data_IF_782559026026
#
_entry.id   IF_782559026026
#
_cell.length_a   1.000
_cell.length_b   1.000
_cell.length_c   1.000
_cell.angle_alpha   90.00
_cell.angle_beta   90.00
_cell.angle_gamma   90.00
#
_symmetry.space_group_name_H-M   'P 1'
#
loop_
_entity.id
_entity.type
_entity.pdbx_description
1 polymer ?
#
# COMPACT_ATOMS: atom_id res chain seq x y z
N UNK A 1 -11.74 5.45 -0.35
CA UNK A 1 -12.65 5.95 1.18
C UNK A 1 -13.26 7.33 0.84
N UNK A 2 -13.55 8.01 -0.06
CA UNK A 2 -13.91 9.22 -0.53
C UNK A 2 -15.47 8.87 -0.22
N UNK A 3 -15.81 10.37 1.12
CA UNK A 3 -17.37 10.49 1.40
C UNK A 3 -17.18 9.21 2.46
N UNK A 4 -16.45 8.62 3.00
CA UNK A 4 -17.13 7.37 4.52
C UNK A 4 -16.40 7.97 5.02
N UNK A 5 -17.40 7.92 6.26
CA UNK A 5 -16.75 8.30 7.58
C UNK A 5 -15.60 7.60 8.47
N UNK A 6 -15.23 7.87 9.06
CA UNK A 6 -13.30 6.90 9.96
C UNK A 6 -14.15 5.83 10.42
N UNK A 7 -15.24 5.56 10.49
CA UNK A 7 -15.41 4.21 11.16
C UNK A 7 -15.55 2.91 10.05
N UNK A 8 -15.81 3.28 8.66
CA UNK A 8 -15.38 2.66 8.10
C UNK A 8 -14.37 2.66 7.17
N UNK A 9 -13.32 3.30 7.09
CA UNK A 9 -11.63 3.58 7.16
C UNK A 9 -11.62 1.85 7.32
N UNK A 10 -10.40 1.28 6.88
CA UNK A 10 -9.80 -0.58 7.35
C UNK A 10 -8.44 0.01 7.90
N UNK A 11 -8.32 1.05 8.69
CA UNK A 11 -7.12 0.91 9.83
C UNK A 11 -6.90 -0.26 10.61
N UNK A 12 -5.41 -0.75 10.87
CA UNK A 12 -5.11 -1.36 11.63
C UNK A 12 -5.93 -1.72 13.07
N UNK A 13 -6.81 -2.10 13.83
CA UNK A 13 -7.28 -2.13 14.78
C UNK A 13 -6.62 -3.68 15.86
N UNK A 14 -5.84 -4.06 15.48
CA UNK A 14 -5.29 -5.11 16.83
C UNK A 14 -4.13 -4.25 16.90
N UNK A 15 -4.18 -3.84 18.89
CA UNK A 15 -3.31 -3.74 19.53
C UNK A 15 -2.32 -3.52 19.75
N UNK A 16 -2.00 -5.01 19.25
CA UNK A 16 -0.71 -5.56 19.24
C UNK A 16 0.45 -5.12 18.23
N UNK A 17 -0.36 -4.32 17.38
CA UNK A 17 0.38 -3.65 16.14
C UNK A 17 1.04 -2.56 16.34
N UNK A 18 1.69 -2.20 15.81
CA UNK A 18 2.56 -0.46 15.90
C UNK A 18 1.90 0.50 14.80
N UNK A 19 1.04 -0.42 14.07
CA UNK A 19 -0.19 0.50 12.85
C UNK A 19 -1.09 0.69 13.55
N UNK A 20 -1.34 0.31 15.02
CA UNK A 20 -3.15 0.45 15.75
C UNK A 20 -3.19 1.75 15.79
N UNK A 21 -4.68 1.47 14.85
CA UNK A 21 -5.47 3.13 15.54
C UNK A 21 -6.54 3.06 16.12
N UNK A 22 -6.73 3.71 17.19
CA UNK A 22 -8.26 3.32 17.93
C UNK A 22 -9.53 3.84 16.96
N UNK A 23 -10.55 3.34 17.40
CA UNK A 23 -11.87 3.63 16.68
C UNK A 23 -11.78 5.17 17.13
N UNK A 24 -12.95 5.81 16.48
CA UNK A 24 -13.22 7.31 16.42
C UNK A 24 -11.70 8.35 15.96
N UNK A 25 -10.20 7.75 15.72
CA UNK A 25 -9.27 8.69 15.21
C UNK A 25 -9.24 8.38 13.91
N UNK A 26 -8.26 9.26 13.40
CA UNK A 26 -8.32 9.71 12.15
C UNK A 26 -9.37 10.76 11.14
N UNK A 27 -8.87 11.11 10.38
CA UNK A 27 -9.56 11.98 9.44
C UNK A 27 -9.52 11.82 8.41
N UNK A 28 -8.46 11.30 7.67
CA UNK A 28 -7.75 10.98 6.35
C UNK A 28 -7.97 9.59 6.42
N UNK A 29 -7.97 8.31 5.39
CA UNK A 29 -7.35 7.58 4.86
C UNK A 29 -6.56 7.90 3.91
N UNK A 30 -5.01 7.59 4.19
CA UNK A 30 -3.91 7.62 3.14
C UNK A 30 -3.79 6.56 2.28
N UNK A 31 -4.22 6.48 1.32
CA UNK A 31 -3.61 5.59 0.07
C UNK A 31 -2.19 5.33 -0.11
N UNK A 32 -1.81 4.32 0.06
CA UNK A 32 -0.19 3.77 -0.36
C UNK A 32 0.49 4.16 -1.40
N UNK A 33 -0.44 4.40 -2.39
CA UNK A 33 -0.15 4.53 -3.71
C UNK A 33 0.68 5.30 -4.33
N UNK A 34 1.19 7.11 -3.36
CA UNK A 34 1.15 7.85 -3.26
C UNK A 34 1.24 9.01 -2.34
N UNK A 35 3.03 8.81 -1.78
CA UNK A 35 3.69 9.87 -0.77
C UNK A 35 4.85 10.72 -1.15
N UNK A 36 5.17 11.58 -0.42
CA UNK A 36 6.28 12.48 -0.94
C UNK A 36 6.45 13.51 -0.11
N UNK A 37 7.90 14.13 0.00
CA UNK A 37 8.22 15.14 0.39
C UNK A 37 9.45 15.45 0.27
N UNK A 38 9.93 16.85 0.96
CA UNK A 38 11.69 16.70 1.54
C UNK A 38 12.48 15.64 1.49
N UNK A 39 13.59 15.46 1.23
CA UNK A 39 14.30 14.45 1.42
C UNK A 39 14.46 14.12 3.38
N UNK A 40 14.48 15.23 4.16
CA UNK A 40 14.92 14.80 5.36
C UNK A 40 13.59 14.45 6.33
N UNK A 41 12.42 14.48 5.86
CA UNK A 41 11.29 14.18 6.37
C UNK A 41 10.59 12.43 6.04
N UNK A 42 10.90 12.52 4.50
CA UNK A 42 10.49 11.14 3.93
C UNK A 42 11.62 10.13 4.38
N UNK A 43 12.55 10.45 4.41
CA UNK A 43 13.63 10.06 5.35
C UNK A 43 13.45 9.52 6.55
N UNK A 44 12.46 10.57 7.37
CA UNK A 44 12.29 10.49 8.86
C UNK A 44 11.02 9.24 8.90
N UNK A 45 10.31 9.70 7.95
CA UNK A 45 8.81 8.47 7.35
C UNK A 45 9.51 7.53 7.51
N UNK A 46 10.71 6.98 6.65
CA UNK A 46 11.29 5.82 5.71
C UNK A 46 11.84 4.96 7.09
N UNK A 47 12.54 5.56 7.68
CA UNK A 47 13.40 4.97 9.33
C UNK A 47 12.57 4.32 10.12
N UNK A 48 10.89 5.49 10.43
CA UNK A 48 10.12 5.01 11.46
C UNK A 48 9.01 3.75 11.27
N UNK A 49 8.80 3.50 9.92
CA UNK A 49 8.68 2.82 9.17
C UNK A 49 8.77 1.35 9.27
N UNK A 50 10.25 1.58 8.67
CA UNK A 50 10.86 0.56 8.97
C UNK A 50 11.54 -0.22 10.53
N UNK A 51 11.87 0.67 11.31
CA UNK A 51 11.48 0.41 12.81
C UNK A 51 10.11 -0.03 13.65
N UNK A 52 9.22 -0.19 12.90
CA UNK A 52 7.86 -0.72 13.29
C UNK A 52 7.87 -1.84 12.59
N UNK A 53 8.05 -2.24 11.06
CA UNK A 53 8.10 -3.15 10.73
C UNK A 53 8.99 -4.72 11.47
N UNK A 54 9.69 -3.98 11.81
CA UNK A 54 11.03 -5.22 12.60
C UNK A 54 10.42 -5.25 14.21
N UNK A 55 9.87 -4.43 14.82
CA UNK A 55 9.34 -4.72 15.67
C UNK A 55 7.72 -5.75 15.92
N UNK A 56 6.69 -4.87 14.38
CA UNK A 56 5.41 -5.95 14.64
C UNK A 56 5.94 -7.77 13.83
N UNK A 57 7.53 -7.76 13.12
CA UNK A 57 7.74 -8.81 12.75
C UNK A 57 8.60 -9.73 14.04
N UNK A 58 8.82 -9.34 14.76
CA UNK A 58 9.43 -9.85 16.05
C UNK A 58 7.88 -10.24 16.80
N UNK A 59 7.20 -10.07 16.72
CA UNK A 59 5.87 -10.21 17.37
C UNK A 59 5.17 -11.16 16.39
N UNK A 60 5.29 -11.89 15.62
CA UNK A 60 4.96 -12.21 13.94
C UNK A 60 3.56 -11.56 13.69
N UNK A 61 3.66 -10.54 13.69
CA UNK A 61 2.77 -9.33 12.96
C UNK A 61 2.88 -8.70 11.96
N UNK A 62 1.88 -9.03 11.10
CA UNK A 62 2.32 -8.37 9.56
C UNK A 62 0.61 -7.27 9.51
N UNK A 63 0.85 -5.94 9.58
CA UNK A 63 -0.58 -4.92 9.45
C UNK A 63 -0.99 -5.46 8.39
N UNK A 64 -2.77 -5.08 8.31
CA UNK A 64 -3.93 -5.87 7.82
C UNK A 64 -3.56 -5.23 5.78
N UNK A 65 -3.48 -3.89 6.07
CA UNK A 65 -2.49 -3.44 4.68
C UNK A 65 -1.25 -3.20 4.50
N UNK A 66 -0.03 -3.77 5.07
CA UNK A 66 1.09 -3.90 5.21
C UNK A 66 1.55 -2.28 5.04
N UNK A 67 2.24 -2.11 4.45
CA UNK A 67 2.71 -0.58 4.59
C UNK A 67 1.70 0.43 4.63
N UNK A 68 0.79 0.41 4.09
CA UNK A 68 -0.29 1.71 4.23
C UNK A 68 -1.13 1.31 5.52
N UNK A 69 -0.75 0.71 5.82
CA UNK A 69 -1.88 0.22 7.77
C UNK A 69 -0.57 1.44 8.60
N UNK A 70 0.88 1.23 8.05
CA UNK A 70 1.48 1.78 9.17
C UNK A 70 1.47 3.15 8.49
N UNK A 71 1.43 3.83 7.19
CA UNK A 71 1.67 5.44 6.86
C UNK A 71 0.35 6.05 7.29
N UNK A 72 -0.65 5.03 7.30
CA UNK A 72 -1.77 5.85 8.23
C UNK A 72 -1.73 6.29 9.04
N UNK A 73 -1.19 4.90 10.44
CA UNK A 73 -0.34 5.11 11.82
C UNK A 73 0.76 6.33 11.75
N UNK A 74 1.66 6.36 11.03
CA UNK A 74 2.31 7.53 11.43
C UNK A 74 1.90 9.29 10.75
N UNK A 75 0.97 9.58 9.58
CA UNK A 75 0.46 10.57 9.37
C UNK A 75 -0.86 11.18 10.69
N UNK A 76 -1.40 9.97 10.76
CA UNK A 76 -1.88 10.44 12.14
C UNK A 76 -1.16 11.29 13.69
N UNK A 77 -0.01 10.40 13.76
CA UNK A 77 0.97 11.07 14.69
C UNK A 77 1.71 12.05 14.21
N UNK A 78 2.04 12.14 12.98
CA UNK A 78 2.72 13.45 12.33
C UNK A 78 2.08 13.86 10.99
N UNK A 79 0.99 14.61 11.06
CA UNK A 79 0.06 15.15 10.07
C UNK A 79 0.74 15.92 9.08
N UNK A 80 0.51 15.34 7.87
CA UNK A 80 0.97 15.87 6.64
C UNK A 80 1.02 17.27 6.59
N UNK A 81 1.78 17.52 5.82
CA UNK A 81 1.99 19.41 5.62
C UNK A 81 1.05 19.35 4.28
N UNK A 82 0.37 18.47 3.47
CA UNK A 82 -0.15 18.96 2.67
C UNK A 82 -0.90 17.19 2.48
N UNK A 83 -2.45 17.45 2.05
CA UNK A 83 -3.11 16.17 1.84
C UNK A 83 -3.72 16.40 0.34
N UNK A 84 -3.22 15.53 -0.03
CA UNK A 84 -3.43 15.11 -1.96
C UNK A 84 -5.41 15.00 -1.93
N UNK A 85 -6.03 15.57 -2.64
CA UNK A 85 -7.50 15.10 -2.90
C UNK A 85 -7.41 13.70 -3.62
N UNK A 86 -8.56 12.98 -3.59
CA UNK A 86 -8.60 11.94 -4.37
C UNK A 86 -8.39 11.88 -5.65
N UNK A 87 -8.49 13.05 -6.15
CA UNK A 87 -8.21 13.55 -7.92
C UNK A 87 -6.97 12.57 -8.24
N UNK A 88 -6.25 12.56 -7.26
CA UNK A 88 -4.43 12.27 -7.26
C UNK A 88 -4.19 10.38 -7.12
N UNK A 89 -5.27 9.79 -6.64
CA UNK A 89 -5.51 8.40 -6.71
C UNK A 89 -6.93 7.89 -7.41
N UNK A 90 -7.42 8.39 -8.49
CA UNK A 90 -8.44 7.86 -9.39
C UNK A 90 -8.25 6.61 -9.83
N UNK A 91 -9.40 6.03 -9.86
CA UNK A 91 -9.73 4.27 -9.86
C UNK A 91 -9.79 4.60 -11.24
N UNK A 92 -9.28 3.45 -12.10
CA UNK A 92 -9.97 3.27 -13.63
C UNK A 92 -11.47 2.91 -13.43
N UNK A 93 -12.22 3.52 -14.85
CA UNK A 93 -13.93 2.48 -14.44
C UNK A 93 -14.59 3.47 -13.53
N UNK A 94 -13.70 4.11 -12.85
CA UNK A 94 -14.90 4.41 -11.31
C UNK A 94 -15.26 5.42 -11.88
N UNK A 95 -16.68 6.36 -11.53
CA UNK A 95 -17.60 7.62 -11.73
C UNK A 95 -17.89 8.15 -10.36
N UNK A 96 -16.60 9.08 -10.32
CA UNK A 96 -16.44 9.86 -8.94
C UNK A 96 -16.63 11.49 -9.72
N UNK A 97 -17.32 12.13 -8.55
CA UNK A 97 -17.95 13.90 -9.05
C UNK A 97 -16.58 14.56 -9.21
N UNK A 98 -15.61 14.09 -9.42
CA UNK A 98 -14.58 15.11 -9.94
C UNK A 98 -13.45 15.29 -10.94
N UNK A 99 -12.50 15.29 -11.51
CA UNK A 99 -11.27 14.97 -12.84
C UNK A 99 -10.48 14.14 -12.20
N UNK A 100 -10.36 12.97 -12.52
CA UNK A 100 -8.35 12.58 -12.46
C UNK A 100 -7.84 13.19 -13.05
N UNK A 101 -6.93 13.40 -11.73
CA UNK A 101 -5.03 14.35 -12.24
C UNK A 101 -4.33 12.73 -12.31
N UNK A 102 -4.58 12.13 -11.23
CA UNK A 102 -3.34 10.47 -12.06
C UNK A 102 -4.14 9.52 -11.86
N UNK A 103 -4.43 8.47 -12.87
CA UNK A 103 -5.47 7.25 -12.91
C UNK A 103 -4.66 6.28 -12.35
N UNK A 104 -5.18 5.76 -11.34
CA UNK A 104 -4.66 4.34 -10.76
C UNK A 104 -5.45 3.34 -11.68
N UNK A 105 -4.32 2.81 -12.73
CA UNK A 105 -4.62 1.41 -13.86
C UNK A 105 -5.05 0.26 -12.97
N UNK A 106 -5.85 -0.41 -13.50
CA UNK A 106 -6.40 -1.38 -12.78
C UNK A 106 -5.66 -2.85 -13.07
N UNK A 107 -4.62 -3.70 -12.72
CA UNK A 107 -3.81 -4.24 -12.58
C UNK A 107 -4.44 -5.73 -12.82
N UNK A 108 -5.84 -6.25 -13.10
CA UNK A 108 -6.21 -7.29 -13.33
C UNK A 108 -6.70 -6.89 -15.02
N UNK A 109 -6.55 -6.46 -15.31
CA UNK A 109 -6.70 -6.39 -16.60
C UNK A 109 -5.98 -7.08 -17.58
N UNK A 110 -6.11 -7.64 -18.38
CA UNK A 110 -5.30 -8.28 -19.73
C UNK A 110 -4.44 -7.98 -20.15
N UNK A 111 -4.76 -6.81 -20.40
CA UNK A 111 -3.02 -5.50 -20.56
C UNK A 111 -2.26 -5.16 -19.76
N UNK A 112 -2.56 -5.83 -18.36
CA UNK A 112 -1.39 -5.66 -18.08
C UNK A 112 -0.70 -7.29 -17.10
N UNK A 113 -1.12 -8.13 -18.00
CA UNK A 113 -1.34 -9.88 -17.37
C UNK A 113 -2.20 -10.49 -16.07
N UNK A 114 -2.38 -9.20 -15.43
CA UNK A 114 -3.20 -9.37 -14.49
C UNK A 114 -2.03 -9.49 -13.31
N UNK A 115 -3.03 -9.37 -12.03
CA UNK A 115 -2.49 -9.38 -10.45
C UNK A 115 -1.37 -10.49 -11.06
N UNK A 116 -1.35 -11.72 -10.54
CA UNK A 116 -0.78 -13.11 -10.73
C UNK A 116 0.67 -12.73 -11.55
N UNK A 117 -0.20 -11.96 -12.93
CA UNK A 117 1.76 -12.01 -13.86
C UNK A 117 2.19 -10.91 -13.38
N UNK A 118 2.18 -9.60 -12.34
CA UNK A 118 2.66 -8.61 -11.62
C UNK A 118 3.59 -9.41 -10.62
N UNK A 119 2.95 -10.50 -9.92
CA UNK A 119 3.41 -10.82 -8.77
C UNK A 119 4.74 -12.22 -9.23
N UNK A 120 4.67 -12.54 -10.24
CA UNK A 120 5.75 -13.62 -10.82
C UNK A 120 5.40 -14.64 -10.21
N UNK A 121 4.05 -15.07 -9.37
CA UNK A 121 4.08 -16.20 -8.23
C UNK A 121 3.65 -17.50 -9.19
N UNK A 122 2.57 -17.22 -10.38
CA UNK A 122 1.87 -18.21 -11.20
C UNK A 122 2.12 -17.93 -12.98
N UNK A 123 2.85 -17.42 -13.04
CA UNK A 123 3.36 -16.82 -14.81
C UNK A 123 3.99 -18.67 -15.04
N UNK A 124 3.16 -18.78 -16.40
CA UNK A 124 3.87 -19.84 -17.23
C UNK A 124 5.08 -19.52 -17.91
N UNK A 125 5.30 -18.19 -17.98
CA UNK A 125 6.80 -17.90 -18.51
C UNK A 125 7.93 -17.62 -17.49
N UNK A 126 7.57 -17.80 -15.63
CA UNK A 126 8.30 -18.24 -14.38
C UNK A 126 8.69 -19.98 -14.63
N UNK A 127 7.51 -20.96 -14.75
CA UNK A 127 7.77 -21.91 -14.78
C UNK A 127 8.61 -22.29 -16.00
N UNK A 128 7.98 -21.83 -17.16
CA UNK A 128 9.03 -22.36 -18.38
C UNK A 128 10.39 -21.64 -18.33
N UNK A 129 10.86 -20.80 -17.65
CA UNK A 129 11.84 -20.38 -17.27
C UNK A 129 12.79 -20.92 -15.97
N UNK A 130 12.02 -21.68 -15.03
CA UNK A 130 12.53 -22.42 -14.42
C UNK A 130 12.97 -23.76 -14.86
N UNK A 131 12.18 -24.30 -15.86
CA UNK A 131 12.04 -25.58 -16.31
C UNK A 131 13.10 -25.43 -17.31
N UNK A 132 13.74 -24.44 -18.28
CA UNK A 132 14.78 -24.30 -19.28
C UNK A 132 16.20 -23.97 -18.37
N UNK A 133 16.37 -23.19 -17.26
CA UNK A 133 17.34 -23.35 -15.82
C UNK A 133 17.59 -24.73 -15.60
N UNK A 134 16.72 -25.27 -15.26
CA UNK A 134 16.94 -26.90 -14.61
C UNK A 134 17.32 -27.67 -16.09
N UNK A 135 17.22 -27.89 -17.35
CA UNK A 135 17.60 -28.24 -18.38
C UNK A 135 18.91 -28.12 -18.11
N UNK A 136 19.27 -26.62 -18.06
CA UNK A 136 21.45 -26.02 -18.75
C UNK A 136 22.10 -26.70 -17.77
N UNK A 137 21.26 -26.66 -16.21
CA UNK A 137 22.25 -27.52 -15.20
C UNK A 137 22.05 -28.69 -15.44
N UNK A 138 21.90 -29.40 -16.65
CA UNK A 138 21.85 -31.30 -16.36
C UNK A 138 22.40 -31.47 -17.55
N UNK A 139 23.03 -30.47 -18.27
CA UNK A 139 24.09 -30.51 -19.11
C UNK A 139 26.00 -29.77 -18.09
#
# INVERSE_FOLDING_TARGET
FYNKPNSEFTYERRDASTAYIPEGEGRYYYAGGLSGGCTKAYLKLCTTICSWVDRDATNHIIPIWHDESLINKYFLDNPPAITLPPAYLYPEGWSLPFKPIILIRDKNKPEYGGHEFLRRKNSLWVKIKLICQKIKLAD
#
